data_IF_429182268244
#
_entry.id   IF_429182268244
#
_cell.length_a   1.000
_cell.length_b   1.000
_cell.length_c   1.000
_cell.angle_alpha   90.00
_cell.angle_beta   90.00
_cell.angle_gamma   90.00
#
_symmetry.space_group_name_H-M   'P 1'
#
loop_
_entity.id
_entity.type
_entity.pdbx_description
1 polymer ?
#
# COMPACT_ATOMS: atom_id res chain seq x y z
N UNK A 1 21.36 10.49 23.32
CA UNK A 1 22.24 9.81 22.10
C UNK A 1 22.44 9.12 21.52
N UNK A 2 22.60 7.47 22.06
CA UNK A 2 22.70 6.21 21.72
C UNK A 2 21.44 6.18 20.85
N UNK A 3 20.32 6.23 21.36
CA UNK A 3 19.26 5.69 20.42
C UNK A 3 19.36 6.99 19.04
N UNK A 4 19.45 8.08 19.14
CA UNK A 4 19.51 8.53 18.20
C UNK A 4 20.64 8.31 17.08
N UNK A 5 21.66 7.62 17.42
CA UNK A 5 22.79 6.88 16.85
C UNK A 5 22.25 5.65 15.81
N UNK A 6 22.04 5.11 16.71
CA UNK A 6 20.88 3.76 16.30
C UNK A 6 20.03 4.07 14.81
N UNK A 7 19.36 5.22 15.61
CA UNK A 7 17.95 5.78 14.42
C UNK A 7 19.17 6.17 12.97
N UNK A 8 20.18 6.49 13.11
CA UNK A 8 20.96 7.28 12.15
C UNK A 8 21.78 6.25 11.36
N UNK A 9 21.65 4.93 12.27
CA UNK A 9 22.65 3.58 11.47
C UNK A 9 21.32 3.22 10.85
N UNK A 10 20.26 2.79 11.24
CA UNK A 10 19.01 2.58 10.42
C UNK A 10 18.21 3.26 9.43
N UNK A 11 18.56 5.05 9.41
CA UNK A 11 18.37 5.44 8.17
C UNK A 11 18.90 5.14 7.01
N UNK A 12 17.86 4.37 5.78
CA UNK A 12 18.57 4.46 4.78
C UNK A 12 19.42 5.56 3.92
N UNK A 13 19.99 5.70 2.65
CA UNK A 13 20.50 6.50 2.00
C UNK A 13 19.50 7.15 1.55
N UNK A 14 19.69 8.51 0.99
CA UNK A 14 18.77 9.10 -0.08
C UNK A 14 18.39 8.72 -1.38
N UNK A 15 19.87 8.29 -1.50
CA UNK A 15 19.98 7.68 -2.93
C UNK A 15 18.74 6.16 -2.88
N UNK A 16 18.84 5.52 -1.78
CA UNK A 16 18.12 4.34 -1.38
C UNK A 16 16.87 4.42 -1.44
N UNK A 17 16.17 5.47 -1.16
CA UNK A 17 15.08 6.08 -0.77
C UNK A 17 14.78 6.74 -2.03
N UNK A 18 15.38 6.88 -2.89
CA UNK A 18 14.89 7.35 -4.38
C UNK A 18 14.50 6.57 -5.18
N UNK A 19 15.72 5.75 -4.93
CA UNK A 19 15.35 4.33 -5.83
C UNK A 19 14.09 3.41 -5.18
N UNK A 20 13.68 3.59 -4.30
CA UNK A 20 13.02 2.42 -3.56
C UNK A 20 11.41 3.00 -4.17
N UNK A 21 11.49 5.06 -3.84
CA UNK A 21 10.11 5.15 -4.22
C UNK A 21 10.19 5.69 -6.07
N UNK A 22 10.88 5.56 -6.60
CA UNK A 22 10.42 4.84 -8.05
C UNK A 22 10.12 3.84 -8.12
N UNK A 23 10.63 2.51 -7.57
CA UNK A 23 10.33 1.41 -7.94
C UNK A 23 8.70 1.19 -7.14
N UNK A 24 8.80 1.74 -6.16
CA UNK A 24 7.38 1.70 -5.56
C UNK A 24 5.84 2.28 -6.59
N UNK A 25 6.56 3.43 -6.94
CA UNK A 25 5.43 4.13 -7.60
C UNK A 25 5.17 3.66 -9.16
N UNK A 26 6.19 3.02 -9.87
CA UNK A 26 6.08 1.87 -11.02
C UNK A 26 5.32 0.96 -10.66
N UNK A 27 5.17 -0.02 -9.40
CA UNK A 27 4.55 -1.08 -9.10
C UNK A 27 3.28 -0.47 -8.94
N UNK A 28 2.79 0.56 -7.84
CA UNK A 28 1.93 1.07 -7.84
C UNK A 28 1.04 1.42 -9.28
N UNK A 29 1.57 2.18 -9.88
CA UNK A 29 1.00 2.58 -11.43
C UNK A 29 0.58 1.34 -11.75
N UNK A 30 1.16 0.18 -12.39
CA UNK A 30 1.35 -1.29 -12.67
C UNK A 30 0.29 -2.30 -12.46
N UNK A 31 -0.17 -1.99 -10.90
CA UNK A 31 -1.16 -2.55 -9.70
C UNK A 31 -2.53 -2.00 -10.34
N UNK A 32 -2.62 -0.91 -10.35
CA UNK A 32 -3.55 -0.16 -10.63
C UNK A 32 -4.19 -0.27 -12.28
N UNK A 33 -3.66 -0.58 -12.97
CA UNK A 33 -3.67 -0.21 -14.39
C UNK A 33 -4.35 -1.96 -14.12
N UNK A 34 -3.73 -3.22 -13.93
CA UNK A 34 -4.22 -4.34 -13.91
C UNK A 34 -5.57 -4.64 -13.08
N UNK A 35 -6.10 -3.51 -12.12
CA UNK A 35 -6.98 -3.67 -11.23
C UNK A 35 -7.91 -3.16 -11.99
N UNK A 36 -7.95 -1.59 -13.27
CA UNK A 36 -8.71 -0.93 -13.33
C UNK A 36 -8.90 -1.70 -14.81
N UNK A 37 -8.20 -2.88 -15.15
CA UNK A 37 -8.59 -3.77 -16.15
C UNK A 37 -9.80 -5.08 -15.72
N UNK A 38 -9.20 -5.67 -14.53
CA UNK A 38 -10.07 -6.41 -14.08
C UNK A 38 -11.23 -5.98 -13.49
N UNK A 39 -11.82 -4.90 -13.51
CA UNK A 39 -12.58 -3.83 -13.18
C UNK A 39 -13.81 -3.87 -14.08
N UNK A 40 -12.94 -3.57 -15.34
CA UNK A 40 -13.82 -3.17 -16.75
C UNK A 40 -14.30 -4.85 -16.85
N UNK A 41 -13.55 -5.85 -17.04
CA UNK A 41 -13.71 -7.35 -17.49
C UNK A 41 -15.01 -7.99 -16.36
N UNK A 42 -14.94 -7.72 -15.15
CA UNK A 42 -16.12 -8.10 -14.16
C UNK A 42 -17.64 -7.12 -14.79
N UNK A 43 -17.35 -5.76 -14.88
CA UNK A 43 -18.31 -5.33 -15.24
C UNK A 43 -18.86 -5.32 -16.15
N UNK A 44 -18.33 -5.83 -17.32
CA UNK A 44 -18.89 -6.47 -18.88
C UNK A 44 -19.52 -7.57 -18.53
N UNK A 45 -18.90 -8.81 -17.41
CA UNK A 45 -19.31 -10.05 -17.00
C UNK A 45 -20.94 -10.18 -16.95
N UNK A 46 -20.91 -9.10 -15.78
CA UNK A 46 -22.18 -8.45 -15.28
C UNK A 46 -23.29 -8.45 -16.45
N UNK A 47 -22.84 -7.05 -17.03
CA UNK A 47 -24.11 -6.57 -18.26
C UNK A 47 -24.09 -7.93 -19.08
N UNK A 48 -23.15 -8.97 -19.83
CA UNK A 48 -23.64 -10.34 -20.59
C UNK A 48 -24.28 -11.12 -19.57
N UNK A 49 -24.30 -10.98 -18.26
CA UNK A 49 -25.33 -12.08 -17.62
C UNK A 49 -26.81 -11.19 -17.37
N UNK A 50 -26.69 -9.81 -17.16
CA UNK A 50 -28.07 -9.36 -17.60
C UNK A 50 -29.48 -9.57 -18.98
N UNK A 51 -28.40 -9.26 -20.11
CA UNK A 51 -28.39 -9.72 -21.27
C UNK A 51 -29.34 -11.32 -21.30
N UNK A 52 -28.39 -12.10 -21.01
CA UNK A 52 -28.40 -13.58 -20.97
C UNK A 52 -29.82 -14.07 -19.71
N UNK A 53 -30.46 -13.26 -18.83
CA UNK A 53 -30.97 -13.26 -18.12
C UNK A 53 -32.85 -12.70 -18.76
N UNK A 54 -32.05 -11.91 -19.84
CA UNK A 54 -33.61 -10.99 -20.37
C UNK A 54 -33.84 -12.21 -21.23
N UNK A 55 -32.90 -12.49 -22.27
CA UNK A 55 -33.19 -13.43 -23.19
C UNK A 55 -33.34 -15.00 -23.07
N UNK A 56 -33.39 -15.16 -21.91
CA UNK A 56 -33.96 -16.54 -20.77
C UNK A 56 -35.50 -16.02 -20.83
N UNK A 57 -35.55 -15.00 -19.86
CA UNK A 57 -37.39 -14.74 -20.11
C UNK A 57 -37.95 -14.31 -21.82
N UNK A 58 -37.59 -13.96 -22.65
CA UNK A 58 -38.16 -13.48 -24.39
C UNK A 58 -38.15 -15.55 -24.27
N UNK A 59 -37.35 -16.05 -24.25
CA UNK A 59 -37.09 -17.83 -24.58
C UNK A 59 -38.09 -18.76 -24.04
N UNK A 60 -38.62 -18.18 -22.74
CA UNK A 60 -39.65 -18.39 -22.05
C UNK A 60 -41.38 -18.23 -22.50
N UNK A 61 -41.30 -16.70 -22.82
CA UNK A 61 -42.21 -16.23 -23.64
C UNK A 61 -42.89 -16.57 -25.13
N UNK A 62 -41.45 -16.91 -25.35
CA UNK A 62 -41.57 -17.72 -27.36
C UNK A 62 -42.01 -19.26 -26.90
N UNK A 63 -42.17 -19.76 -25.54
CA UNK A 63 -42.57 -21.45 -25.47
C UNK A 63 -41.85 -22.12 -25.94
N UNK A 64 -40.41 -21.62 -26.08
CA UNK A 64 -38.31 -22.19 -26.77
C UNK A 64 -38.31 -22.99 -25.43
N UNK A 65 -38.51 -22.66 -23.81
CA UNK A 65 -37.94 -23.21 -22.94
C UNK A 65 -38.83 -23.11 -22.09
N UNK A 66 -39.25 -24.03 -20.76
CA UNK A 66 -40.13 -24.37 -20.10
C UNK A 66 -39.64 -23.57 -18.79
N UNK A 67 -40.67 -23.27 -17.99
CA UNK A 67 -40.38 -22.14 -16.11
C UNK A 67 -39.60 -22.71 -15.72
N UNK A 68 -39.74 -23.92 -15.67
CA UNK A 68 -38.63 -24.56 -14.60
C UNK A 68 -37.45 -24.30 -15.49
N UNK A 69 -36.86 -24.56 -16.55
CA UNK A 69 -35.74 -24.87 -17.08
C UNK A 69 -35.41 -23.00 -17.20
N UNK A 70 -36.22 -22.41 -17.40
CA UNK A 70 -36.08 -20.51 -17.49
C UNK A 70 -35.10 -20.29 -15.86
N UNK A 71 -35.82 -20.74 -14.68
CA UNK A 71 -36.18 -20.82 -13.34
C UNK A 71 -34.62 -21.25 -12.63
N UNK A 72 -34.14 -22.35 -13.67
CA UNK A 72 -33.05 -23.14 -13.10
C UNK A 72 -31.79 -22.35 -13.45
N UNK A 73 -31.84 -22.16 -14.85
CA UNK A 73 -30.43 -21.48 -15.57
C UNK A 73 -30.95 -19.85 -15.02
N UNK A 74 -32.02 -18.76 -14.81
CA UNK A 74 -31.54 -17.75 -14.05
C UNK A 74 -31.04 -17.69 -12.76
N UNK A 75 -31.56 -18.94 -11.85
CA UNK A 75 -30.70 -19.03 -10.44
C UNK A 75 -29.13 -18.95 -10.46
N UNK A 76 -28.45 -19.78 -11.79
CA UNK A 76 -27.36 -20.19 -11.76
C UNK A 76 -26.65 -18.67 -11.95
N UNK A 77 -27.41 -18.27 -13.23
CA UNK A 77 -26.83 -16.54 -13.52
C UNK A 77 -26.65 -15.30 -12.74
N UNK A 78 -27.70 -15.88 -11.68
CA UNK A 78 -27.97 -14.92 -10.69
C UNK A 78 -26.57 -15.10 -9.52
N UNK A 79 -26.50 -16.18 -9.44
CA UNK A 79 -25.10 -16.71 -7.97
C UNK A 79 -23.83 -16.03 -8.74
N UNK A 80 -23.69 -16.40 -9.83
CA UNK A 80 -22.22 -15.78 -10.62
C UNK A 80 -22.33 -14.42 -10.77
N UNK A 81 -23.51 -13.64 -11.03
CA UNK A 81 -24.15 -12.33 -10.45
C UNK A 81 -23.18 -11.77 -9.57
N UNK A 82 -24.02 -12.27 -8.40
CA UNK A 82 -23.48 -11.72 -6.87
C UNK A 82 -21.79 -12.44 -6.94
N UNK A 83 -21.47 -12.89 -7.05
CA UNK A 83 -19.50 -13.38 -7.28
C UNK A 83 -18.99 -12.16 -7.62
N UNK A 84 -19.32 -12.02 -9.37
CA UNK A 84 -18.88 -10.84 -9.96
C UNK A 84 -19.17 -9.28 -8.96
N UNK A 85 -20.24 -8.87 -8.21
CA UNK A 85 -20.20 -7.75 -7.56
C UNK A 85 -19.71 -8.06 -6.70
N UNK A 86 -19.59 -8.82 -5.75
CA UNK A 86 -18.58 -9.28 -4.69
C UNK A 86 -16.59 -8.87 -4.62
N UNK A 87 -16.32 -9.61 -6.01
CA UNK A 87 -15.09 -9.04 -6.52
C UNK A 87 -15.19 -7.75 -7.16
N UNK A 88 -16.42 -7.21 -7.42
CA UNK A 88 -16.12 -5.62 -8.33
C UNK A 88 -15.97 -4.82 -6.96
N UNK A 89 -17.01 -5.27 -5.73
CA UNK A 89 -16.78 -4.50 -4.08
C UNK A 89 -15.13 -4.30 -3.67
N UNK A 90 -14.89 -5.51 -4.01
CA UNK A 90 -13.25 -5.93 -3.75
C UNK A 90 -12.28 -5.15 -3.88
N UNK A 91 -12.26 -5.44 -5.54
CA UNK A 91 -11.47 -4.84 -6.39
C UNK A 91 -11.58 -2.55 -5.86
N UNK A 92 -12.72 -2.29 -5.74
CA UNK A 92 -13.53 -1.14 -5.44
C UNK A 92 -12.56 -0.34 -4.30
N UNK A 93 -12.40 -1.25 -3.34
CA UNK A 93 -12.08 -0.87 -1.75
C UNK A 93 -10.17 -1.01 -2.66
N UNK A 94 -9.96 -1.76 -2.86
CA UNK A 94 -8.30 -1.76 -3.31
C UNK A 94 -7.91 -0.57 -4.01
N UNK A 95 -8.12 0.94 -3.42
CA UNK A 95 -7.54 1.53 -4.13
C UNK A 95 -5.98 1.66 -4.15
N UNK A 96 -5.56 1.32 -4.67
CA UNK A 96 -3.76 1.23 -4.99
C UNK A 96 -3.21 2.59 -4.05
N UNK A 97 -1.70 2.42 -3.66
CA UNK A 97 -0.79 2.81 -3.01
C UNK A 97 -1.11 4.44 -4.12
N UNK A 98 -1.76 5.54 -3.74
CA UNK A 98 -1.30 7.10 -4.81
C UNK A 98 0.25 7.15 -4.23
N UNK A 99 -0.05 8.25 -5.70
CA UNK A 99 1.65 9.21 -5.55
C UNK A 99 2.34 9.92 -4.57
N UNK A 100 1.16 10.63 -3.87
CA UNK A 100 1.39 11.24 -2.76
C UNK A 100 1.37 10.85 -1.29
N UNK A 101 1.15 9.54 -1.29
CA UNK A 101 1.14 8.87 0.20
C UNK A 101 2.46 8.07 -0.05
N UNK A 102 2.97 7.79 -0.96
CA UNK A 102 4.72 7.53 -1.18
C UNK A 102 5.20 8.56 -1.24
N UNK A 103 4.77 9.88 -1.59
CA UNK A 103 5.98 10.81 -1.55
C UNK A 103 5.85 11.26 0.13
N UNK A 104 5.35 11.57 0.41
CA UNK A 104 4.63 11.96 2.04
C UNK A 104 5.49 10.90 2.83
N UNK A 105 5.58 9.29 2.67
CA UNK A 105 5.85 8.80 3.67
C UNK A 105 7.49 8.17 3.39
N UNK A 106 7.61 8.46 2.02
CA UNK A 106 9.26 8.44 1.82
C UNK A 106 10.07 9.52 2.05
N UNK A 107 9.58 10.97 1.74
CA UNK A 107 10.38 11.96 2.58
C UNK A 107 10.37 11.84 4.28
N UNK A 108 9.01 11.63 5.26
CA UNK A 108 9.36 11.22 6.45
C UNK A 108 10.64 10.48 6.77
N UNK A 109 10.89 9.09 5.71
CA UNK A 109 11.85 8.02 6.17
C UNK A 109 13.49 8.56 5.59
N UNK A 110 13.80 9.65 5.43
CA UNK A 110 14.99 10.57 5.15
C UNK A 110 15.76 11.19 6.23
N UNK A 111 14.80 11.24 7.64
CA UNK A 111 15.62 12.06 8.68
C UNK A 111 15.03 11.36 10.27
N UNK A 112 14.95 10.38 10.64
CA UNK A 112 14.05 9.99 11.22
C UNK A 112 14.78 10.45 13.07
N UNK A 113 16.28 10.49 12.82
CA UNK A 113 17.27 11.15 14.06
C UNK A 113 16.54 12.32 14.42
N UNK A 114 16.21 13.12 13.02
CA UNK A 114 15.96 14.51 13.21
C UNK A 114 14.18 14.72 13.82
N UNK A 115 13.51 14.05 13.45
CA UNK A 115 11.82 14.20 13.87
C UNK A 115 12.16 13.48 15.18
N UNK A 116 12.86 12.59 15.79
CA UNK A 116 13.12 12.31 17.03
C UNK A 116 13.26 12.73 17.75
N UNK A 117 14.27 14.07 17.51
CA UNK A 117 14.87 15.00 18.52
C UNK A 117 14.06 15.94 18.84
N UNK A 118 13.55 16.72 17.50
CA UNK A 118 12.68 18.01 17.66
C UNK A 118 11.18 17.26 18.90
N UNK A 119 10.89 15.79 19.17
CA UNK A 119 9.61 15.74 18.94
C UNK A 119 9.33 15.57 20.52
N UNK A 120 8.03 15.59 20.89
CA UNK A 120 7.98 15.17 22.32
C UNK A 120 7.26 13.98 22.41
N UNK A 121 7.18 13.54 23.79
CA UNK A 121 7.92 12.49 24.58
C UNK A 121 6.26 11.54 24.13
N UNK A 122 5.13 12.13 23.68
CA UNK A 122 4.11 11.28 22.91
C UNK A 122 4.15 10.76 21.85
N UNK A 123 4.64 11.97 21.14
CA UNK A 123 5.02 11.77 19.61
C UNK A 123 6.01 10.59 19.22
N UNK A 124 7.57 10.99 20.37
CA UNK A 124 8.40 9.49 20.65
C UNK A 124 8.19 8.60 20.64
N UNK A 125 7.21 8.00 21.63
CA UNK A 125 6.58 6.79 21.79
C UNK A 125 5.69 6.42 20.75
N UNK A 126 4.90 7.03 20.02
CA UNK A 126 4.44 6.94 18.71
C UNK A 126 5.51 6.47 17.79
N UNK A 127 6.09 6.96 17.51
CA UNK A 127 7.53 7.16 16.63
C UNK A 127 7.94 5.60 16.58
N UNK A 128 8.24 5.63 17.68
CA UNK A 128 8.91 4.25 18.08
C UNK A 128 8.14 3.14 18.18
N UNK A 129 6.61 3.26 18.18
CA UNK A 129 6.02 1.95 17.84
C UNK A 129 5.78 1.77 16.38
N UNK A 130 5.95 2.90 15.61
CA UNK A 130 5.42 3.02 14.45
C UNK A 130 7.01 2.49 13.73
N UNK A 131 8.13 2.21 14.07
CA UNK A 131 9.56 2.11 13.46
C UNK A 131 9.66 0.42 13.83
N UNK A 132 8.99 0.01 15.32
CA UNK A 132 9.93 -1.06 15.70
C UNK A 132 8.62 -1.60 16.16
N UNK A 133 7.38 -2.43 15.72
CA UNK A 133 6.00 -2.94 15.96
C UNK A 133 6.04 -3.85 17.24
N UNK A 134 7.53 -4.51 17.36
CA UNK A 134 7.37 -5.86 17.99
C UNK A 134 8.54 -5.37 19.29
N UNK A 135 8.55 -4.31 19.45
CA UNK A 135 9.87 -3.58 20.46
C UNK A 135 11.27 -3.24 19.99
N UNK A 136 11.87 -2.73 21.46
CA UNK A 136 12.75 -2.69 20.91
C UNK A 136 14.31 -3.55 22.02
N UNK A 137 15.34 -4.20 21.53
CA UNK A 137 15.90 -4.86 22.51
C UNK A 137 17.16 -3.38 22.82
N UNK A 138 17.81 -3.17 24.27
CA UNK A 138 18.84 -2.47 24.74
C UNK A 138 19.69 -3.43 25.44
N UNK A 139 20.80 -3.57 24.66
CA UNK A 139 22.03 -4.43 25.35
C UNK A 139 22.95 -3.49 26.45
N UNK A 140 22.84 -3.79 27.86
CA UNK A 140 23.20 -2.83 28.85
C UNK A 140 24.33 -3.29 28.54
N UNK A 141 24.94 -4.14 28.50
CA UNK A 141 26.58 -4.57 28.94
C UNK A 141 27.49 -3.79 27.18
N UNK A 142 26.67 -4.08 26.41
CA UNK A 142 27.48 -3.58 25.23
C UNK A 142 26.65 -1.97 24.59
N UNK A 143 26.00 -1.72 25.38
CA UNK A 143 25.36 -0.46 24.97
C UNK A 143 24.77 -0.09 23.85
N UNK A 144 24.10 -0.96 23.37
CA UNK A 144 23.87 -1.19 21.72
C UNK A 144 22.14 -1.38 21.64
N UNK A 145 21.65 -0.86 21.03
CA UNK A 145 20.37 -0.72 20.44
C UNK A 145 19.97 -2.09 19.30
N UNK A 146 19.20 -2.74 19.69
CA UNK A 146 19.11 -4.26 18.36
C UNK A 146 17.47 -4.90 17.87
N UNK A 147 17.29 -4.58 17.23
CA UNK A 147 15.70 -5.18 16.62
C UNK A 147 15.61 -6.20 15.97
N UNK A 148 14.79 -6.94 16.43
CA UNK A 148 14.50 -8.45 15.33
C UNK A 148 13.57 -7.69 14.14
N UNK A 149 13.30 -7.21 14.43
CA UNK A 149 11.87 -6.39 13.08
C UNK A 149 11.70 -4.82 13.04
N UNK A 150 12.62 -4.39 12.39
CA UNK A 150 12.04 -3.29 11.75
C UNK A 150 10.43 -3.41 10.94
N UNK A 151 9.60 -2.21 10.95
CA UNK A 151 8.47 -1.98 10.32
C UNK A 151 9.06 -2.69 8.99
N UNK A 152 7.84 -3.37 7.94
CA UNK A 152 7.62 -3.72 6.87
C UNK A 152 8.25 -3.25 5.77
N UNK A 153 8.18 -1.42 5.67
CA UNK A 153 8.74 -0.60 4.80
C UNK A 153 10.62 -0.51 4.94
N UNK A 154 10.50 -0.02 6.34
CA UNK A 154 12.01 -0.31 6.55
C UNK A 154 13.18 -1.53 6.36
N UNK A 155 12.30 -2.82 6.55
CA UNK A 155 13.09 -3.74 6.59
C UNK A 155 13.53 -4.14 5.02
N UNK A 156 12.46 -3.86 4.52
CA UNK A 156 12.16 -3.79 2.78
C UNK A 156 13.47 -2.83 2.28
N UNK A 157 13.76 -1.73 2.64
CA UNK A 157 14.62 -0.75 2.11
C UNK A 157 16.03 -0.77 3.11
N UNK A 158 16.26 -1.41 4.21
CA UNK A 158 17.58 -1.88 5.16
C UNK A 158 17.92 -3.09 4.16
N UNK A 159 17.03 -3.81 3.51
CA UNK A 159 17.28 -5.35 3.66
C UNK A 159 18.78 -5.51 2.70
N UNK A 160 20.17 -5.27 3.90
CA UNK A 160 21.19 -5.03 2.78
C UNK A 160 21.97 -6.87 3.01
N UNK A 161 21.25 -7.59 2.20
CA UNK A 161 21.39 -8.83 1.31
C UNK A 161 21.37 -8.68 -0.15
N UNK A 162 22.78 -8.47 -0.14
CA UNK A 162 23.53 -7.95 -1.43
C UNK A 162 22.99 -8.56 -2.52
N UNK A 163 22.31 -7.17 -3.37
CA UNK A 163 22.63 -8.29 -5.21
C UNK A 163 24.57 -8.03 -5.40
N UNK A 164 24.86 -9.08 -5.16
CA UNK A 164 26.14 -9.52 -5.70
C UNK A 164 25.97 -8.70 -7.30
N UNK A 165 26.66 -7.55 -7.73
CA UNK A 165 26.50 -7.07 -8.84
C UNK A 165 25.12 -6.45 -8.97
N UNK A 166 25.26 -4.61 -9.10
CA UNK A 166 24.52 -3.62 -9.81
C UNK A 166 23.17 -3.77 -10.49
N UNK A 167 22.80 -4.32 -10.23
CA UNK A 167 21.15 -4.89 -10.18
C UNK A 167 20.04 -4.12 -9.46
N UNK A 168 18.72 -3.24 -9.77
CA UNK A 168 17.98 -2.95 -9.36
C UNK A 168 17.03 -3.90 -9.07
N UNK A 169 17.21 -5.20 -9.78
CA UNK A 169 16.53 -6.06 -10.07
C UNK A 169 16.05 -6.74 -8.25
N UNK A 170 16.57 -6.74 -7.27
CA UNK A 170 16.76 -7.28 -5.79
C UNK A 170 15.67 -6.37 -4.73
N UNK A 171 16.15 -5.33 -5.12
CA UNK A 171 14.58 -4.33 -4.60
C UNK A 171 13.34 -4.06 -5.24
N UNK A 172 13.62 -4.08 -6.69
CA UNK A 172 11.89 -4.78 -7.53
C UNK A 172 11.27 -5.90 -7.04
N UNK A 173 12.23 -6.81 -7.00
CA UNK A 173 12.11 -8.44 -6.59
C UNK A 173 11.34 -8.29 -4.92
N UNK A 174 11.63 -7.72 -4.05
CA UNK A 174 11.26 -7.03 -2.50
C UNK A 174 10.11 -6.49 -2.38
N UNK A 175 9.89 -5.56 -2.98
CA UNK A 175 8.80 -5.05 -3.65
C UNK A 175 7.79 -5.37 -3.66
N UNK A 176 7.78 -5.74 -4.81
CA UNK A 176 6.48 -6.29 -5.62
C UNK A 176 6.08 -8.32 -4.94
N UNK A 177 7.19 -8.35 -3.98
CA UNK A 177 6.79 -10.10 -3.14
C UNK A 177 6.34 -9.69 -2.18
N UNK A 178 6.49 -8.37 -1.36
CA UNK A 178 5.60 -7.53 -0.48
C UNK A 178 4.65 -6.69 -0.55
N UNK A 179 3.73 -6.83 -1.59
CA UNK A 179 3.61 -5.71 -1.94
C UNK A 179 2.21 -5.30 -1.36
N UNK A 180 1.42 -6.01 -0.97
CA UNK A 180 0.45 -6.08 0.04
C UNK A 180 0.44 -5.52 1.46
N UNK A 181 1.91 -5.86 1.96
CA UNK A 181 2.43 -5.84 3.34
C UNK A 181 2.85 -4.56 3.02
N UNK A 182 3.75 -4.17 2.22
CA UNK A 182 4.02 -2.71 1.94
C UNK A 182 2.89 -1.71 1.87
N UNK A 183 1.87 -2.36 1.62
CA UNK A 183 0.73 -0.77 0.99
C UNK A 183 0.04 -0.61 2.17
N UNK A 184 -0.39 -1.92 3.23
CA UNK A 184 -0.83 -1.70 4.17
C UNK A 184 0.27 -0.74 5.50
N UNK A 185 1.25 -1.22 4.85
CA UNK A 185 2.39 -0.26 6.27
C UNK A 185 2.46 1.06 5.61
N UNK A 186 2.68 1.33 4.38
CA UNK A 186 2.62 2.67 3.68
C UNK A 186 0.90 3.64 4.60
N UNK A 187 -0.13 2.63 4.39
CA UNK A 187 -1.26 3.49 5.20
C UNK A 187 -1.05 3.60 6.69
N UNK A 188 -0.78 2.74 7.43
CA UNK A 188 -0.22 2.91 8.90
C UNK A 188 0.41 4.09 9.07
N UNK A 189 1.77 3.89 8.61
CA UNK A 189 3.06 4.83 8.78
C UNK A 189 2.13 6.94 8.06
N UNK A 190 1.57 6.70 7.16
CA UNK A 190 0.85 8.37 6.95
C UNK A 190 0.24 8.20 7.66
N UNK A 191 -0.98 7.19 8.58
CA UNK A 191 -1.57 7.90 9.32
C UNK A 191 -1.29 8.44 10.85
N UNK A 192 -0.17 7.74 11.02
CA UNK A 192 0.69 8.05 12.49
C UNK A 192 0.92 9.87 12.05
N UNK A 193 2.13 9.74 11.44
CA UNK A 193 2.80 10.89 10.81
C UNK A 193 1.71 12.02 10.84
N UNK A 194 0.32 11.93 10.24
CA UNK A 194 -0.77 12.45 10.43
C UNK A 194 -0.95 12.97 11.53
N UNK A 195 -0.92 12.32 12.08
CA UNK A 195 -1.68 12.34 13.80
C UNK A 195 -0.60 13.03 14.49
N UNK A 196 0.85 13.15 14.41
CA UNK A 196 2.19 13.43 14.59
C UNK A 196 1.92 15.31 14.65
N UNK A 197 1.80 15.00 13.02
CA UNK A 197 2.07 16.37 12.21
C UNK A 197 0.68 16.54 11.36
N UNK A 198 -0.32 17.28 12.27
CA UNK A 198 -1.40 17.58 11.39
C UNK A 198 -1.63 18.79 10.04
N UNK A 199 -0.81 19.39 10.25
CA UNK A 199 -0.52 20.76 9.21
C UNK A 199 0.34 19.91 7.74
N UNK A 200 0.19 18.41 7.76
CA UNK A 200 1.06 18.45 6.78
C UNK A 200 2.46 18.68 6.92
N UNK A 201 3.00 19.60 7.66
CA UNK A 201 4.03 20.02 7.84
C UNK A 201 5.07 19.12 8.56
N UNK A 202 5.91 18.50 8.26
CA UNK A 202 6.95 17.96 8.72
C UNK A 202 8.49 18.76 9.30
N UNK A 203 8.68 18.57 10.23
CA UNK A 203 9.44 20.01 10.20
C UNK A 203 10.92 19.30 9.70
N UNK A 204 11.65 20.86 8.87
CA UNK A 204 12.85 19.81 8.61
C UNK A 204 13.29 19.32 6.18
N UNK A 205 11.80 18.97 6.31
CA UNK A 205 11.66 18.51 4.97
C UNK A 205 10.60 19.59 4.28
N UNK A 206 11.78 19.72 3.04
CA UNK A 206 11.06 20.72 2.43
C UNK A 206 10.12 20.44 1.70
N UNK A 207 8.68 21.07 1.60
CA UNK A 207 7.64 21.07 0.20
C UNK A 207 8.12 21.05 -0.80
N UNK A 208 8.12 19.51 -1.59
CA UNK A 208 7.86 19.71 -3.14
C UNK A 208 6.57 19.98 -3.58
N UNK A 209 6.34 20.78 -4.00
CA UNK A 209 5.16 21.38 -4.92
C UNK A 209 4.51 21.99 -3.94
N UNK A 210 4.11 23.18 -4.07
CA UNK A 210 3.66 24.33 -3.80
C UNK A 210 2.41 24.60 -4.79
N UNK A 211 1.34 24.12 -4.49
CA UNK A 211 0.58 24.49 -4.80
C UNK A 211 -0.21 25.61 -4.70
N UNK A 212 -0.23 26.85 -4.98
CA UNK A 212 -0.37 28.17 -4.93
C UNK A 212 -1.75 27.95 -5.53
N UNK A 213 -3.11 28.26 -4.20
CA UNK A 213 -4.50 28.31 -5.41
C UNK A 213 -4.27 30.05 -5.74
N UNK A 214 -4.35 30.06 -6.92
CA UNK A 214 -4.35 31.05 -7.87
C UNK A 214 -5.96 31.95 -7.15
N UNK A 215 -5.94 32.74 -6.33
CA UNK A 215 -7.39 33.53 -6.07
C UNK A 215 -7.82 34.18 -7.46
#
# INVERSE_FOLDING_TARGET
ELFVDFLEEITPSEGTIKLFREIVKRTAAKKLGDTTRELANCREAVSDIDKKLIEAVDAMLEGKISIDDKNRYSEALELKRQDLRREIDKLERNQGLNEATIDYVCNFMTKPAKLWKDADLETRQAFQKMLFPNGLHFDIQDKIFGTQDLSPLFSVINNKKEPSSGSNSGMVNLVQSNWNILVEDFYRVRGIITVLYPTNYIPGISRTNEYEPKH
#
